data_IF_104954287609
#
_entry.id   IF_104954287609
#
_cell.length_a   1.000
_cell.length_b   1.000
_cell.length_c   1.000
_cell.angle_alpha   90.00
_cell.angle_beta   90.00
_cell.angle_gamma   90.00
#
_symmetry.space_group_name_H-M   'P 1'
#
loop_
_entity.id
_entity.type
_entity.pdbx_description
1 polymer ?
#
# COMPACT_ATOMS: atom_id res chain seq x y z
N UNK A 1 -14.22 -2.84 -14.60
CA UNK A 1 -12.88 -2.78 -15.01
C UNK A 1 -12.64 -4.43 -14.16
N UNK A 2 -11.35 -4.80 -14.84
CA UNK A 2 -10.66 -5.75 -14.46
C UNK A 2 -9.47 -5.62 -13.68
N UNK A 3 -9.51 -6.69 -12.79
CA UNK A 3 -8.48 -6.35 -11.71
C UNK A 3 -8.10 -7.87 -11.57
N UNK A 4 -6.30 -8.29 -11.60
CA UNK A 4 -5.92 -9.53 -11.72
C UNK A 4 -4.98 -9.44 -10.01
N UNK A 5 -5.41 -10.35 -9.40
CA UNK A 5 -4.08 -10.22 -8.33
C UNK A 5 -3.57 -11.54 -8.22
N UNK A 6 -2.19 -11.24 -8.45
CA UNK A 6 -0.97 -12.40 -8.11
C UNK A 6 0.13 -12.20 -7.98
N UNK A 7 0.97 -13.29 -7.32
CA UNK A 7 2.49 -14.01 -7.31
C UNK A 7 3.83 -13.88 -8.53
N UNK A 8 2.55 -14.53 -9.54
CA UNK A 8 3.72 -15.01 -10.66
C UNK A 8 4.50 -14.17 -11.38
N UNK A 9 4.02 -12.62 -11.52
CA UNK A 9 5.45 -11.71 -11.89
C UNK A 9 7.13 -12.44 -10.89
N UNK A 10 6.58 -12.60 -9.99
CA UNK A 10 8.07 -12.37 -8.85
C UNK A 10 8.10 -14.48 -8.76
N UNK A 11 7.00 -14.94 -8.98
CA UNK A 11 7.45 -16.75 -8.60
C UNK A 11 7.56 -17.33 -9.85
N UNK A 12 7.13 -16.99 -10.87
CA UNK A 12 7.31 -17.63 -12.29
C UNK A 12 7.57 -16.53 -13.40
N UNK A 13 8.26 -15.31 -13.55
CA UNK A 13 8.61 -13.98 -14.31
C UNK A 13 8.32 -14.67 -15.91
N UNK A 14 8.61 -15.79 -16.40
CA UNK A 14 8.88 -16.75 -17.30
C UNK A 14 7.28 -16.65 -18.18
N UNK A 15 6.35 -16.73 -17.07
CA UNK A 15 5.16 -17.10 -17.31
C UNK A 15 4.63 -15.62 -18.41
N UNK A 16 5.34 -14.24 -18.13
CA UNK A 16 5.22 -13.09 -19.05
C UNK A 16 5.75 -13.10 -20.22
N UNK A 17 4.52 -13.85 -20.78
CA UNK A 17 5.11 -13.97 -22.53
C UNK A 17 4.54 -12.96 -23.11
N UNK A 18 5.18 -12.49 -24.13
CA UNK A 18 4.94 -11.73 -25.59
C UNK A 18 3.10 -12.31 -25.96
N UNK A 19 2.85 -13.80 -25.58
CA UNK A 19 1.36 -14.38 -26.14
C UNK A 19 0.53 -13.75 -24.82
N UNK A 20 0.86 -13.48 -23.97
CA UNK A 20 0.01 -13.29 -22.40
C UNK A 20 -0.05 -12.46 -22.66
N UNK A 21 0.88 -10.74 -22.81
CA UNK A 21 0.95 -9.85 -23.10
C UNK A 21 -0.58 -8.99 -24.47
N UNK A 22 -0.17 -9.92 -25.38
CA UNK A 22 -0.86 -9.64 -26.35
C UNK A 22 -2.44 -9.95 -26.05
N UNK A 23 -2.74 -10.96 -25.10
CA UNK A 23 -4.28 -11.08 -24.93
C UNK A 23 -4.67 -10.00 -23.87
N UNK A 24 -4.08 -9.60 -22.83
CA UNK A 24 -4.34 -8.66 -21.70
C UNK A 24 -4.75 -7.65 -22.23
N UNK A 25 -3.57 -7.04 -23.43
CA UNK A 25 -3.89 -5.71 -24.18
C UNK A 25 -5.29 -5.27 -24.62
N UNK A 26 -5.86 -6.81 -25.35
CA UNK A 26 -7.33 -6.85 -25.35
C UNK A 26 -8.79 -6.49 -24.41
N UNK A 27 -8.47 -6.48 -23.40
CA UNK A 27 -9.47 -6.32 -22.19
C UNK A 27 -9.35 -5.56 -21.79
N UNK A 28 -8.49 -3.75 -21.97
CA UNK A 28 -7.97 -2.91 -21.38
C UNK A 28 -9.70 -2.43 -20.87
N UNK A 29 -9.98 -1.74 -19.71
CA UNK A 29 -9.27 -1.46 -18.78
C UNK A 29 -9.05 -2.46 -17.69
N UNK A 30 -7.34 -2.75 -17.29
CA UNK A 30 -6.82 -4.07 -16.64
C UNK A 30 -5.98 -3.59 -15.94
N UNK A 31 -6.20 -3.44 -14.71
CA UNK A 31 -4.97 -3.89 -13.55
C UNK A 31 -4.61 -4.68 -12.75
N UNK A 32 -3.26 -5.00 -12.53
CA UNK A 32 -2.87 -5.94 -12.01
C UNK A 32 -2.29 -5.67 -10.32
N UNK A 33 -2.51 -6.39 -9.40
CA UNK A 33 -1.79 -6.11 -8.65
C UNK A 33 -1.06 -7.50 -8.34
N UNK A 34 0.43 -6.77 -7.71
CA UNK A 34 1.72 -7.85 -7.90
C UNK A 34 1.63 -7.91 -6.44
N UNK A 35 2.08 -9.39 -5.71
CA UNK A 35 2.44 -9.96 -4.22
C UNK A 35 3.84 -9.59 -4.45
N UNK A 36 4.30 -8.64 -3.85
CA UNK A 36 5.73 -8.74 -3.46
C UNK A 36 5.94 -9.11 -1.74
N UNK A 37 7.15 -9.22 -1.12
CA UNK A 37 6.97 -9.44 0.59
C UNK A 37 8.88 -9.10 0.64
N UNK A 38 9.56 -9.02 -0.14
CA UNK A 38 11.09 -8.48 0.45
C UNK A 38 11.74 -8.33 -1.02
N UNK A 39 12.47 -7.31 -0.35
CA UNK A 39 13.27 -6.46 -1.71
C UNK A 39 13.98 -7.69 -2.40
N UNK A 40 14.45 -8.77 -1.38
CA UNK A 40 15.24 -10.28 -2.44
C UNK A 40 14.16 -10.54 -3.62
N UNK A 41 13.42 -10.21 -3.60
CA UNK A 41 12.05 -11.04 -4.72
C UNK A 41 12.70 -9.79 -6.15
N UNK A 42 12.93 -8.87 -6.15
CA UNK A 42 13.18 -8.00 -7.00
C UNK A 42 14.62 -8.20 -8.07
N UNK A 43 14.82 -9.69 -8.56
CA UNK A 43 15.13 -10.23 -9.29
C UNK A 43 15.40 -9.58 -10.49
N UNK A 44 16.25 -9.30 -11.72
CA UNK A 44 16.07 -9.18 -12.57
C UNK A 44 15.31 -9.50 -13.54
N UNK A 45 15.05 -10.96 -13.60
CA UNK A 45 13.72 -11.67 -13.82
C UNK A 45 12.40 -10.95 -13.81
N UNK A 46 12.09 -10.44 -12.49
CA UNK A 46 11.40 -10.00 -11.96
C UNK A 46 10.57 -8.83 -12.32
N UNK A 47 11.70 -7.84 -12.63
CA UNK A 47 12.12 -6.62 -12.83
C UNK A 47 11.62 -6.50 -14.37
N UNK A 48 12.13 -7.35 -15.03
CA UNK A 48 12.08 -7.48 -16.42
C UNK A 48 10.63 -8.00 -16.74
N UNK A 49 10.10 -9.04 -16.36
CA UNK A 49 8.54 -9.11 -16.38
C UNK A 49 7.37 -7.75 -16.09
N UNK A 50 7.71 -6.87 -15.03
CA UNK A 50 6.79 -6.24 -14.42
C UNK A 50 7.16 -5.29 -15.64
N UNK A 51 8.65 -4.60 -15.89
CA UNK A 51 8.57 -3.73 -17.20
C UNK A 51 7.82 -4.07 -18.25
N UNK A 52 7.60 -5.61 -18.69
CA UNK A 52 7.45 -5.62 -20.00
C UNK A 52 5.67 -5.56 -20.10
N UNK A 53 4.53 -5.78 -18.45
CA UNK A 53 3.71 -5.39 -18.48
C UNK A 53 2.74 -4.06 -18.34
N UNK A 54 4.02 -3.40 -17.66
CA UNK A 54 3.92 -1.78 -17.53
C UNK A 54 3.92 -1.14 -19.13
N UNK A 55 4.99 -2.00 -19.75
CA UNK A 55 4.96 -1.37 -21.44
C UNK A 55 3.71 -1.84 -22.06
N UNK A 56 3.16 -2.42 -21.40
CA UNK A 56 1.91 -3.10 -22.46
C UNK A 56 0.48 -2.32 -21.98
N UNK A 57 0.85 -1.14 -21.21
CA UNK A 57 -0.12 -0.11 -20.79
C UNK A 57 -1.33 -1.10 -19.66
N UNK A 58 -0.35 -1.81 -19.08
CA UNK A 58 -1.18 -2.25 -17.65
C UNK A 58 -0.67 -1.45 -16.27
N UNK A 59 -1.38 -1.17 -15.46
CA UNK A 59 -1.13 -0.30 -14.42
C UNK A 59 -0.92 -1.36 -13.35
N UNK A 60 0.41 -1.25 -12.47
CA UNK A 60 0.59 -2.00 -11.45
C UNK A 60 0.52 -1.60 -10.46
N UNK A 61 -0.03 -2.07 -9.69
CA UNK A 61 0.25 -2.33 -8.14
C UNK A 61 0.72 -3.11 -7.03
N UNK A 62 1.45 -3.05 -6.13
CA UNK A 62 1.78 -4.04 -5.24
C UNK A 62 0.52 -4.49 -3.94
N UNK A 63 0.95 -5.30 -3.84
CA UNK A 63 0.36 -6.27 -2.12
C UNK A 63 1.13 -6.58 -1.62
N UNK A 64 1.14 -6.00 -0.36
CA UNK A 64 2.38 -6.67 0.51
C UNK A 64 1.66 -6.95 2.12
N UNK A 65 2.27 -8.10 2.42
CA UNK A 65 1.69 -8.49 3.83
C UNK A 65 2.87 -8.04 5.23
N UNK A 66 2.71 -7.58 6.00
CA UNK A 66 3.54 -7.46 7.08
C UNK A 66 3.43 -8.60 7.75
N UNK A 67 4.98 -9.02 7.81
CA UNK A 67 5.37 -10.76 8.23
C UNK A 67 6.49 -9.82 9.22
N UNK A 68 6.33 -10.57 10.44
CA UNK A 68 6.96 -10.14 11.89
C UNK A 68 8.70 -11.26 11.40
N UNK A 69 9.66 -10.69 11.55
CA UNK A 69 10.86 -11.10 11.08
C UNK A 69 11.65 -11.10 9.49
N UNK A 70 10.57 -11.07 8.76
CA UNK A 70 10.98 -10.77 7.33
C UNK A 70 10.95 -9.64 6.67
N UNK A 71 9.66 -8.61 6.99
CA UNK A 71 9.50 -6.97 6.58
C UNK A 71 8.81 -5.97 7.80
N UNK A 72 9.18 -6.58 8.41
CA UNK A 72 8.69 -5.56 9.73
C UNK A 72 9.68 -4.83 10.12
N UNK A 73 10.66 -4.23 9.31
CA UNK A 73 11.70 -3.16 9.75
C UNK A 73 11.18 -2.38 8.34
N UNK A 74 11.21 -0.52 9.11
CA UNK A 74 11.50 0.93 8.36
C UNK A 74 12.14 0.71 6.79
N UNK A 75 13.06 0.03 7.06
CA UNK A 75 14.30 0.39 5.72
C UNK A 75 13.58 -0.95 4.83
N UNK A 76 13.50 -2.19 5.27
CA UNK A 76 13.26 -3.13 4.89
C UNK A 76 11.66 -2.83 3.64
N UNK A 77 11.07 -2.43 4.10
CA UNK A 77 9.67 -1.64 3.23
C UNK A 77 10.41 -0.41 2.23
N UNK A 78 11.05 0.34 3.28
CA UNK A 78 11.24 1.19 2.07
C UNK A 78 12.68 1.21 1.11
N UNK A 79 13.55 -0.02 1.37
CA UNK A 79 14.24 -0.47 0.09
C UNK A 79 13.08 -1.41 -1.23
N UNK A 80 12.26 -2.22 -0.24
CA UNK A 80 10.99 -2.58 -1.38
C UNK A 80 10.28 -1.65 -2.29
N UNK A 81 9.94 -0.80 -1.45
CA UNK A 81 8.91 -0.05 -1.83
C UNK A 81 9.55 0.98 -3.07
N UNK A 82 10.75 1.46 -2.93
CA UNK A 82 11.81 1.98 -3.53
C UNK A 82 12.10 1.23 -5.06
N UNK A 83 12.07 -0.13 -4.55
CA UNK A 83 12.32 -0.62 -5.69
C UNK A 83 11.43 -1.40 -6.58
N UNK A 84 9.97 -1.52 -6.27
CA UNK A 84 8.94 -1.28 -7.02
C UNK A 84 8.81 -0.24 -7.71
N UNK A 85 8.71 1.30 -7.72
CA UNK A 85 8.92 2.35 -7.74
C UNK A 85 9.61 2.19 -9.00
N UNK A 86 10.78 1.89 -9.38
CA UNK A 86 12.09 1.97 -10.22
C UNK A 86 11.40 1.02 -11.50
N UNK A 87 11.01 0.14 -10.77
CA UNK A 87 9.56 -1.28 -12.22
C UNK A 87 8.77 -0.31 -12.46
N UNK A 88 8.04 0.63 -12.32
CA UNK A 88 7.12 0.86 -12.62
C UNK A 88 5.54 0.12 -11.87
N UNK A 89 6.11 -0.77 -10.46
CA UNK A 89 4.82 -0.85 -9.64
C UNK A 89 4.66 0.02 -8.45
N UNK A 90 3.52 0.26 -8.41
CA UNK A 90 2.86 1.39 -7.18
C UNK A 90 2.59 0.17 -5.83
N UNK A 91 3.34 1.00 -5.05
CA UNK A 91 2.78 0.48 -3.22
C UNK A 91 1.63 0.55 -3.42
N UNK A 92 0.24 0.14 -3.21
CA UNK A 92 -0.81 0.34 -3.31
C UNK A 92 -1.24 -0.41 -1.72
N UNK A 93 -0.87 -1.56 -1.36
CA UNK A 93 -1.42 -2.15 -0.22
C UNK A 93 -0.27 -2.09 0.74
N UNK A 94 -0.37 -2.41 2.03
CA UNK A 94 0.67 -3.11 2.97
C UNK A 94 -0.49 -3.62 3.91
N UNK A 95 -0.93 -5.08 3.98
CA UNK A 95 -1.86 -5.79 4.96
C UNK A 95 -1.00 -5.79 6.37
N UNK A 96 -2.11 -5.98 7.23
CA UNK A 96 -1.85 -6.60 8.57
C UNK A 96 -1.81 -8.52 8.12
N UNK A 97 -1.03 -9.00 8.84
CA UNK A 97 -1.36 -10.57 8.15
C UNK A 97 -2.50 -11.18 9.15
N UNK A 98 -3.37 -11.73 8.34
CA UNK A 98 -4.62 -12.76 8.73
C UNK A 98 -4.29 -13.64 9.65
N UNK A 99 -5.14 -13.77 10.77
CA UNK A 99 -5.08 -14.73 11.59
C UNK A 99 -5.61 -16.18 11.07
N UNK A 100 -5.11 -16.08 9.95
CA UNK A 100 -4.99 -17.85 9.43
C UNK A 100 -4.41 -19.12 10.73
N UNK A 101 -4.94 -20.00 10.11
CA UNK A 101 -4.34 -21.06 11.13
C UNK A 101 -2.83 -21.78 10.69
N UNK A 102 -1.93 -21.42 11.21
CA UNK A 102 0.06 -21.96 11.47
C UNK A 102 0.39 -20.38 10.88
N UNK A 103 -0.26 -19.28 10.77
CA UNK A 103 0.53 -17.75 10.90
C UNK A 103 0.88 -16.64 11.56
N UNK A 104 0.58 -17.09 13.08
CA UNK A 104 0.78 -17.15 14.29
C UNK A 104 1.91 -16.02 14.50
N UNK A 105 3.06 -17.24 14.19
CA UNK A 105 4.63 -16.63 14.54
C UNK A 105 4.76 -15.38 13.45
N UNK A 106 4.21 -15.26 12.23
CA UNK A 106 4.31 -14.42 11.28
C UNK A 106 3.63 -12.83 11.49
N UNK A 107 2.55 -13.18 12.72
CA UNK A 107 1.76 -12.17 12.75
C UNK A 107 2.53 -10.87 13.83
N UNK A 108 3.04 -9.53 13.14
CA UNK A 108 2.67 -8.60 14.05
C UNK A 108 1.90 -8.06 14.68
N UNK A 109 1.96 -6.69 15.71
CA UNK A 109 0.71 -6.36 16.36
C UNK A 109 0.09 -4.92 14.68
N UNK A 110 -1.07 -4.54 15.08
CA UNK A 110 -1.25 -3.46 14.84
C UNK A 110 -0.30 -1.78 14.45
N UNK A 111 0.30 -1.99 15.99
CA UNK A 111 0.84 -0.78 16.20
C UNK A 111 2.03 -1.02 15.42
N UNK A 112 2.66 -1.88 15.54
CA UNK A 112 3.77 -2.26 14.40
C UNK A 112 3.78 -1.51 12.90
N UNK A 113 2.32 -2.38 12.32
CA UNK A 113 2.18 -1.78 11.31
C UNK A 113 1.93 -0.24 11.32
N UNK A 114 1.55 0.12 12.14
CA UNK A 114 1.42 1.96 11.77
C UNK A 114 2.56 2.47 12.41
N UNK A 115 3.32 2.41 12.87
CA UNK A 115 4.81 2.65 13.46
C UNK A 115 5.57 2.34 11.97
N UNK A 116 5.16 1.34 11.09
CA UNK A 116 6.07 1.07 9.44
C UNK A 116 5.46 2.31 9.03
N UNK A 117 3.69 2.68 8.54
CA UNK A 117 4.01 3.93 7.93
C UNK A 117 4.28 5.23 8.33
N UNK A 118 4.64 5.23 9.69
CA UNK A 118 4.94 6.50 10.31
C UNK A 118 6.45 6.80 9.73
N UNK A 119 7.05 5.73 9.78
CA UNK A 119 8.51 5.69 9.56
C UNK A 119 8.65 6.06 8.20
N UNK A 120 7.70 5.85 6.97
CA UNK A 120 7.69 5.91 5.95
C UNK A 120 7.53 7.66 5.47
N UNK A 121 6.36 7.76 5.96
CA UNK A 121 5.90 9.10 5.60
C UNK A 121 6.53 10.04 5.97
N UNK A 122 6.71 11.14 4.91
CA UNK A 122 7.42 12.15 5.20
C UNK A 122 9.25 12.16 5.17
N UNK A 123 9.20 10.92 4.81
CA UNK A 123 10.94 10.23 5.16
C UNK A 123 11.19 9.84 3.56
N UNK A 124 9.88 9.54 2.74
CA UNK A 124 9.81 9.17 1.14
C UNK A 124 9.11 10.02 0.32
N UNK A 125 9.20 9.69 -0.92
CA UNK A 125 8.07 10.14 -1.65
C UNK A 125 7.00 9.59 -1.28
N UNK A 126 5.28 10.26 -1.62
CA UNK A 126 4.32 9.62 -1.32
C UNK A 126 4.08 8.63 -1.85
N UNK A 127 4.55 8.32 -3.20
CA UNK A 127 4.24 7.14 -3.98
C UNK A 127 4.71 5.99 -3.74
N UNK A 128 5.57 6.03 -2.51
CA UNK A 128 6.15 5.01 -1.64
C UNK A 128 5.81 4.29 -0.69
N UNK A 129 4.75 5.61 -0.03
CA UNK A 129 3.61 4.87 1.24
C UNK A 129 2.52 4.31 0.67
N UNK A 130 2.33 2.95 0.87
CA UNK A 130 1.33 2.06 0.86
C UNK A 130 0.27 2.59 1.47
N UNK A 131 -1.30 2.15 1.54
CA UNK A 131 -2.45 2.16 2.51
C UNK A 131 -2.34 0.73 3.36
N UNK A 132 -1.70 1.06 4.80
CA UNK A 132 -2.27 0.04 5.78
C UNK A 132 -3.21 -0.19 5.64
N UNK A 133 -3.71 -1.86 5.69
CA UNK A 133 -5.41 -2.17 6.08
C UNK A 133 -5.26 -3.46 6.60
N UNK A 134 -6.49 -3.94 7.65
CA UNK A 134 -6.44 -4.93 8.20
C UNK A 134 -7.74 -5.54 7.04
N UNK A 135 -7.76 -6.58 6.69
CA UNK A 135 -9.14 -7.49 6.18
C UNK A 135 -10.02 -7.54 7.25
N UNK A 136 -10.94 -6.77 7.74
CA UNK A 136 -11.93 -7.14 9.21
C UNK A 136 -12.43 -8.48 9.13
N UNK A 137 -12.63 -9.90 10.16
CA UNK A 137 -13.03 -10.69 9.76
C UNK A 137 -14.50 -10.21 10.18
N UNK A 138 -15.26 -11.62 9.40
CA UNK A 138 -16.73 -11.43 9.90
C UNK A 138 -17.69 -10.77 8.66
N UNK A 139 -16.12 -10.20 7.65
CA UNK A 139 -16.93 -9.32 6.19
C UNK A 139 -17.11 -7.98 7.03
N UNK A 140 -16.37 -7.31 7.77
CA UNK A 140 -16.24 -6.31 8.10
C UNK A 140 -15.42 -5.33 6.77
N UNK A 141 -14.86 -6.30 5.84
CA UNK A 141 -14.07 -5.33 4.46
C UNK A 141 -12.72 -5.16 4.95
N UNK A 142 -11.91 -4.40 4.21
CA UNK A 142 -10.61 -3.59 4.22
C UNK A 142 -10.79 -2.46 4.88
N UNK A 143 -10.37 -2.06 5.98
CA UNK A 143 -10.74 -0.79 7.11
C UNK A 143 -8.98 -0.28 7.17
N UNK A 144 -8.71 0.76 6.35
CA UNK A 144 -7.36 1.66 6.44
C UNK A 144 -6.81 1.55 7.73
N UNK A 145 -5.89 1.84 8.37
CA UNK A 145 -5.38 1.99 9.46
C UNK A 145 -4.00 3.19 9.55
N UNK A 146 -4.23 4.30 9.98
CA UNK A 146 -2.89 5.46 10.17
C UNK A 146 -2.87 5.74 11.02
N UNK A 147 -1.20 6.37 11.49
CA UNK A 147 -1.13 7.00 12.80
C UNK A 147 -2.10 8.32 12.81
N UNK A 148 -2.07 8.69 13.87
CA UNK A 148 -3.27 9.43 14.83
C UNK A 148 -2.71 10.93 14.26
N UNK A 149 -3.10 11.43 13.31
CA UNK A 149 -2.84 13.01 12.78
C UNK A 149 -3.56 14.47 12.66
N UNK A 150 -5.32 13.78 13.11
CA UNK A 150 -5.88 14.31 13.60
C UNK A 150 -5.83 14.25 15.19
N UNK A 151 -5.39 15.40 16.07
CA UNK A 151 -5.53 15.36 17.57
C UNK A 151 -6.86 16.21 18.06
N UNK A 152 -7.65 17.01 17.56
CA UNK A 152 -8.79 17.53 17.63
C UNK A 152 -9.06 18.78 17.39
N UNK A 153 -9.99 19.61 18.23
CA UNK A 153 -10.05 21.16 17.56
C UNK A 153 -10.22 21.87 18.71
N UNK A 154 -9.65 23.12 19.12
CA UNK A 154 -9.62 24.25 19.49
C UNK A 154 -9.71 25.30 19.38
N UNK A 155 -10.75 26.16 19.95
CA UNK A 155 -11.14 27.80 19.73
C UNK A 155 -11.46 28.01 17.88
N UNK A 156 -11.84 26.96 17.03
CA UNK A 156 -11.95 27.37 15.94
C UNK A 156 -10.86 27.01 14.91
N UNK A 157 -10.16 25.80 15.23
CA UNK A 157 -8.61 25.57 14.56
C UNK A 157 -8.57 23.98 14.85
N UNK A 158 -7.86 23.25 13.56
CA UNK A 158 -7.99 22.27 13.68
C UNK A 158 -6.45 21.93 14.37
N UNK A 159 -6.29 20.91 15.05
CA UNK A 159 -4.73 20.41 15.94
C UNK A 159 -4.54 18.89 15.16
N UNK A 160 -3.39 19.32 14.36
CA UNK A 160 -2.84 18.36 13.61
C UNK A 160 -1.34 17.86 14.32
N UNK A 161 -0.88 16.37 14.17
CA UNK A 161 0.46 16.21 14.38
C UNK A 161 0.83 15.94 12.70
N UNK A 162 2.17 16.19 12.80
CA UNK A 162 3.00 15.73 11.67
C UNK A 162 3.80 14.74 11.50
N UNK A 163 4.14 13.95 10.48
CA UNK A 163 5.08 13.07 10.62
C UNK A 163 6.35 13.43 11.82
N UNK A 164 6.74 14.12 12.22
CA UNK A 164 8.02 14.49 13.48
C UNK A 164 7.47 14.70 14.68
N UNK A 165 6.03 14.45 14.52
CA UNK A 165 5.03 14.12 16.06
C UNK A 165 5.05 15.73 15.88
N UNK A 166 5.45 17.00 15.60
CA UNK A 166 5.19 18.29 15.80
C UNK A 166 3.54 18.20 15.65
N UNK A 167 3.24 19.38 16.80
CA UNK A 167 1.44 20.01 16.65
C UNK A 167 1.47 21.40 15.80
N UNK A 168 0.72 21.09 14.77
CA UNK A 168 0.47 22.48 14.07
C UNK A 168 -1.27 22.67 13.86
N UNK A 169 -1.63 23.79 14.19
CA UNK A 169 -2.81 24.38 13.82
C UNK A 169 -3.05 24.53 12.46
N UNK A 170 -4.15 24.24 12.16
CA UNK A 170 -5.19 24.93 10.80
C UNK A 170 -6.78 25.31 11.03
N UNK A 171 -6.45 26.80 10.44
CA UNK A 171 -8.19 27.53 10.53
C UNK A 171 -9.07 26.53 9.68
N UNK A 172 -10.37 26.48 10.49
CA UNK A 172 -11.52 25.60 9.93
C UNK A 172 -12.17 26.20 9.99
N UNK A 173 -12.98 26.25 8.25
CA UNK A 173 -14.35 27.25 7.78
C UNK A 173 -15.08 26.65 8.73
N UNK A 174 -15.99 27.63 9.79
CA UNK A 174 -17.33 27.52 10.25
C UNK A 174 -18.28 27.61 8.83
N UNK A 175 -18.48 26.49 8.38
CA UNK A 175 -19.85 26.33 7.83
C UNK A 175 -20.93 26.50 8.64
N UNK A 176 -21.62 28.22 8.51
CA UNK A 176 -22.99 28.69 9.09
C UNK A 176 -24.16 27.61 8.51
N UNK A 177 -24.28 26.78 8.90
CA UNK A 177 -26.01 26.09 8.67
C UNK A 177 -26.74 26.81 8.80
N UNK A 178 -26.72 27.96 7.74
CA UNK A 178 -28.21 28.45 7.74
C UNK A 178 -29.24 27.34 7.53
N UNK A 179 -30.11 26.93 8.99
CA UNK A 179 -31.30 26.59 9.25
C UNK A 179 -32.28 27.27 8.30
N UNK A 180 -32.52 27.13 6.74
CA UNK A 180 -33.83 27.50 6.39
C UNK A 180 -34.46 26.67 6.52
N UNK A 181 -35.58 27.07 7.00
CA UNK A 181 -36.54 26.84 7.42
C UNK A 181 -37.52 26.44 6.63
N UNK A 182 -38.15 25.10 6.23
CA UNK A 182 -39.45 25.55 5.44
C UNK A 182 -40.56 25.08 6.09
#
# INVERSE_FOLDING_TARGET
IIRIGTKVPVVLPQRITPKLLRTLKKYQPLWMSIHFTHPDELTPETQAACNQLADSGIPLGSQTVLLKGINDTVNTLRDLFHGLLKIRVRPYYLYQCDPILGSAHFRTTIEKGIEMIEGLRGHTSGYAVPNYVIDAPGGGGKIPLLPDYFQGRTNGQVILRNYERKSFTYPECHEEFSSGGI
#
